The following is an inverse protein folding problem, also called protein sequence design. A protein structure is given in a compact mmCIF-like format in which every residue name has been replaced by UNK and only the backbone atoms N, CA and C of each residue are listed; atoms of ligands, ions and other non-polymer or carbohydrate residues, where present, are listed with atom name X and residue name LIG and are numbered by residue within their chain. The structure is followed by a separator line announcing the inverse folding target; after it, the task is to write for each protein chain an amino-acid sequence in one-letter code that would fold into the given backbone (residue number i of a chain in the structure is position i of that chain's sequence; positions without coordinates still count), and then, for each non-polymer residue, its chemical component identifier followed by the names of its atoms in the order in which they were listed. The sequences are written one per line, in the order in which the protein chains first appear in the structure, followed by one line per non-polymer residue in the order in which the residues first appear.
data_IF_642018454786
#
_entry.id   IF_642018454786
#
_cell.length_a   1.000
_cell.length_b   1.000
_cell.length_c   1.000
_cell.angle_alpha   90.00
_cell.angle_beta   90.00
_cell.angle_gamma   90.00
#
_symmetry.space_group_name_H-M   'P 1'
#
loop_
_entity.id
_entity.type
_entity.pdbx_description
1 polymer ?
#
# COMPACT_ATOMS: atom_id res chain seq x y z
N UNK A 1 6.57 23.00 6.57
CA UNK A 1 5.87 22.58 7.46
C UNK A 1 6.93 21.20 7.90
N UNK A 2 6.94 20.22 7.00
CA UNK A 2 7.11 18.75 7.44
C UNK A 2 8.46 19.16 8.45
N UNK A 3 9.65 19.96 7.74
CA UNK A 3 10.77 20.39 8.16
C UNK A 3 10.93 20.57 9.96
N UNK A 4 9.76 21.44 10.25
CA UNK A 4 9.27 21.69 11.50
C UNK A 4 8.82 20.59 12.66
N UNK A 5 8.96 19.80 12.26
CA UNK A 5 8.13 17.91 13.17
C UNK A 5 6.99 18.85 13.82
N UNK A 6 6.05 19.43 13.95
CA UNK A 6 5.03 19.81 14.65
C UNK A 6 3.78 19.00 14.80
N UNK A 7 3.46 18.43 13.67
CA UNK A 7 2.42 17.44 13.05
C UNK A 7 2.72 16.71 12.10
N UNK A 8 2.43 15.69 12.84
CA UNK A 8 2.84 14.19 11.74
C UNK A 8 1.64 13.86 10.61
N UNK A 9 0.70 14.93 10.60
CA UNK A 9 0.04 15.25 9.25
C UNK A 9 0.55 15.73 8.18
N UNK A 10 1.55 16.74 8.26
CA UNK A 10 2.06 17.56 7.18
C UNK A 10 2.78 16.44 6.81
N UNK A 11 3.96 15.49 7.60
CA UNK A 11 4.30 14.17 6.67
C UNK A 11 3.58 13.42 5.94
N UNK A 12 2.58 13.10 6.46
CA UNK A 12 1.32 12.40 5.84
C UNK A 12 0.63 13.04 4.61
N UNK A 13 0.63 14.25 4.70
CA UNK A 13 0.01 14.82 3.48
C UNK A 13 0.98 14.48 2.27
N UNK A 14 2.50 14.91 2.76
CA UNK A 14 3.29 15.16 1.93
C UNK A 14 3.68 13.70 1.02
N UNK A 15 3.60 12.45 1.84
CA UNK A 15 3.71 11.30 1.79
C UNK A 15 2.50 11.20 0.57
N UNK A 16 1.28 11.03 0.54
CA UNK A 16 -0.08 11.03 -0.56
C UNK A 16 0.41 11.72 -1.66
N UNK A 17 0.47 12.60 -1.71
CA UNK A 17 1.00 13.50 -2.39
C UNK A 17 2.37 13.03 -3.68
N UNK A 18 3.24 12.79 -3.00
CA UNK A 18 4.66 12.20 -4.08
C UNK A 18 4.14 10.51 -4.13
N UNK A 19 3.34 9.93 -3.32
CA UNK A 19 3.10 8.15 -3.76
C UNK A 19 1.57 8.79 -5.28
N UNK A 20 0.56 9.85 -5.00
CA UNK A 20 -0.04 10.22 -6.24
C UNK A 20 0.44 10.61 -7.75
N UNK A 21 1.90 11.58 -7.30
CA UNK A 21 2.80 12.25 -8.28
C UNK A 21 3.25 10.73 -8.88
N UNK A 22 3.70 9.78 -7.69
CA UNK A 22 4.41 8.47 -8.63
C UNK A 22 3.56 7.67 -9.35
N UNK A 23 2.35 7.36 -8.52
CA UNK A 23 1.25 6.40 -9.71
C UNK A 23 0.51 7.13 -10.61
N UNK A 24 0.54 8.67 -11.11
CA UNK A 24 0.50 9.21 -12.10
C UNK A 24 1.97 9.34 -13.44
N UNK A 25 3.05 9.44 -12.76
CA UNK A 25 4.41 9.37 -13.59
C UNK A 25 4.58 7.51 -13.93
N UNK A 26 3.73 6.77 -13.41
CA UNK A 26 3.98 5.39 -13.69
C UNK A 26 2.81 4.94 -14.62
N UNK A 27 1.47 5.37 -14.13
CA UNK A 27 0.69 4.87 -15.21
C UNK A 27 0.34 5.46 -16.45
N UNK A 28 1.11 6.47 -16.69
CA UNK A 28 1.55 7.67 -17.99
C UNK A 28 2.55 7.87 -18.71
N UNK A 29 3.59 6.63 -18.04
CA UNK A 29 4.93 6.39 -18.43
C UNK A 29 4.80 6.27 -20.16
N UNK A 30 3.99 5.31 -20.59
CA UNK A 30 4.09 5.63 -22.59
C UNK A 30 3.83 7.02 -22.88
N UNK A 31 3.02 7.74 -21.97
CA UNK A 31 2.75 9.46 -22.87
C UNK A 31 3.76 10.00 -22.42
N UNK A 32 4.40 10.22 -21.16
CA UNK A 32 5.00 11.16 -20.59
C UNK A 32 6.47 10.83 -21.12
N UNK A 33 7.08 12.17 -21.39
CA UNK A 33 8.29 12.60 -21.46
C UNK A 33 8.95 13.12 -20.66
N UNK A 34 9.53 12.68 -19.61
CA UNK A 34 9.83 13.53 -18.12
C UNK A 34 11.64 13.81 -18.31
N UNK A 35 11.84 15.04 -17.81
CA UNK A 35 13.18 15.18 -17.89
C UNK A 35 13.91 14.22 -16.95
N UNK A 36 15.43 14.08 -16.86
CA UNK A 36 16.00 12.94 -16.14
C UNK A 36 15.71 13.25 -14.46
N UNK A 37 15.76 14.69 -14.08
CA UNK A 37 15.48 14.80 -12.60
C UNK A 37 13.70 14.30 -12.46
N UNK A 38 12.95 14.38 -13.56
CA UNK A 38 11.59 14.13 -12.71
C UNK A 38 11.06 12.54 -13.06
N UNK A 39 11.73 11.97 -13.19
CA UNK A 39 11.62 10.17 -13.27
C UNK A 39 10.97 9.67 -12.16
N UNK A 40 10.26 8.69 -12.25
CA UNK A 40 9.68 8.05 -11.19
C UNK A 40 10.86 7.38 -10.02
N UNK A 41 11.79 7.21 -10.38
CA UNK A 41 12.69 6.03 -9.09
C UNK A 41 13.26 7.76 -8.12
N UNK A 42 13.49 8.97 -9.31
CA UNK A 42 13.86 9.91 -8.43
C UNK A 42 12.22 10.23 -7.23
N UNK A 43 11.23 10.08 -7.60
CA UNK A 43 10.14 10.45 -6.41
C UNK A 43 10.22 9.20 -5.36
N UNK A 44 10.10 7.93 -6.14
CA UNK A 44 10.53 6.96 -5.15
C UNK A 44 11.09 7.21 -4.03
N UNK A 45 12.72 7.37 -4.48
CA UNK A 45 14.03 7.81 -3.26
C UNK A 45 13.53 8.62 -2.15
N UNK A 46 12.91 9.81 -2.71
CA UNK A 46 12.01 10.34 -1.73
C UNK A 46 11.05 9.86 -0.81
N UNK A 47 9.93 9.44 -1.77
CA UNK A 47 8.72 9.02 -1.04
C UNK A 47 9.32 7.53 0.11
N UNK A 48 10.43 6.77 0.17
CA UNK A 48 10.74 5.90 0.85
C UNK A 48 11.28 6.21 2.16
N UNK A 49 12.05 7.49 2.15
CA UNK A 49 12.72 8.25 3.60
C UNK A 49 11.77 8.93 4.26
N UNK A 50 10.34 9.38 3.52
CA UNK A 50 9.71 9.60 3.78
C UNK A 50 8.61 8.73 4.75
N UNK A 51 8.75 7.76 3.88
CA UNK A 51 8.22 6.05 4.90
C UNK A 51 8.64 5.79 5.66
N UNK A 52 9.56 5.71 5.79
CA UNK A 52 10.60 5.60 6.93
C UNK A 52 10.00 6.18 8.49
N UNK A 53 10.17 7.36 8.39
CA UNK A 53 9.56 8.00 9.55
C UNK A 53 8.14 7.76 9.60
N UNK A 54 6.81 8.23 8.76
CA UNK A 54 6.00 7.91 8.92
C UNK A 54 5.44 6.50 9.33
N UNK A 55 6.34 5.23 9.23
CA UNK A 55 5.95 4.04 9.26
C UNK A 55 6.43 4.14 10.71
N UNK A 56 7.41 4.52 11.49
CA UNK A 56 7.90 4.97 12.86
C UNK A 56 6.40 5.71 13.75
N UNK A 57 5.81 6.80 12.81
CA UNK A 57 4.60 7.51 13.38
C UNK A 57 3.54 6.43 13.91
N UNK A 58 3.38 5.41 12.59
CA UNK A 58 1.70 4.73 12.79
C UNK A 58 2.34 3.76 13.82
N UNK A 59 3.70 3.28 14.51
CA UNK A 59 3.74 2.47 14.86
C UNK A 59 3.88 3.15 16.27
N UNK A 60 4.54 3.77 17.07
CA UNK A 60 4.12 4.61 17.96
C UNK A 60 2.72 4.60 18.53
N UNK A 61 1.85 5.33 17.54
CA UNK A 61 0.56 5.94 17.62
C UNK A 61 -0.18 4.43 17.48
N UNK A 62 0.23 3.54 17.38
CA UNK A 62 -0.89 2.08 17.83
C UNK A 62 -0.22 1.60 18.84
N UNK A 63 1.15 1.38 19.30
CA UNK A 63 1.35 1.02 20.83
C UNK A 63 0.71 1.71 21.63
N UNK A 64 1.11 3.28 21.64
CA UNK A 64 0.22 3.93 23.01
C UNK A 64 -1.04 4.50 22.80
N UNK A 65 -1.95 3.95 21.76
CA UNK A 65 -3.17 4.21 21.87
C UNK A 65 -3.77 3.36 21.72
N UNK A 66 -3.75 2.26 20.77
CA UNK A 66 -4.46 0.88 20.69
C UNK A 66 -4.24 -0.39 21.56
N UNK A 67 -2.70 -0.38 21.78
CA UNK A 67 -2.64 -1.73 22.96
C UNK A 67 -1.68 -1.22 23.73
N UNK A 68 -1.16 -0.06 24.32
CA UNK A 68 -0.95 -0.03 25.75
C UNK A 68 -2.08 0.17 26.57
N UNK A 69 -3.30 0.77 26.76
CA UNK A 69 -4.31 1.13 27.27
C UNK A 69 -5.05 -0.62 28.15
N UNK A 70 -4.71 -1.44 27.35
CA UNK A 70 -5.28 -2.91 27.44
C UNK A 70 -4.66 -3.34 27.90
N UNK A 71 -3.34 -3.87 28.10
CA UNK A 71 -2.10 -4.25 28.43
C UNK A 71 -2.01 -4.66 30.31
N UNK A 72 -1.72 -5.81 31.16
CA UNK A 72 -1.44 -6.05 32.24
C UNK A 72 -0.14 -5.02 32.14
N UNK A 73 0.28 -4.17 33.71
CA UNK A 73 1.54 -3.28 34.07
C UNK A 73 2.87 -4.04 33.86
N UNK A 74 2.90 -5.04 33.85
CA UNK A 74 4.21 -5.92 33.82
C UNK A 74 4.37 -5.97 31.92
N UNK A 75 3.61 -5.60 31.25
CA UNK A 75 3.93 -5.61 29.73
C UNK A 75 3.57 -4.31 29.54
N UNK A 76 3.28 -3.28 30.18
CA UNK A 76 3.25 -1.87 29.85
C UNK A 76 4.65 -1.83 29.94
N UNK A 77 5.36 -1.93 31.21
CA UNK A 77 6.85 -1.22 31.75
C UNK A 77 7.61 -2.08 31.11
N UNK A 78 7.01 -2.97 29.95
CA UNK A 78 8.13 -3.43 28.53
C UNK A 78 7.65 -2.52 27.42
N UNK A 79 6.72 -2.04 27.66
CA UNK A 79 6.31 -1.10 25.86
C UNK A 79 6.87 -0.09 26.60
N UNK A 80 6.92 0.82 27.68
CA UNK A 80 7.52 1.53 27.94
C UNK A 80 9.18 1.90 27.45
N UNK A 81 9.88 0.77 27.47
CA UNK A 81 11.27 1.10 27.57
C UNK A 81 11.07 0.90 25.35
N UNK A 82 10.52 -0.54 25.17
CA UNK A 82 10.36 -0.31 23.50
C UNK A 82 10.02 1.01 23.22
N UNK A 83 8.92 1.85 23.38
CA UNK A 83 8.40 3.78 23.03
C UNK A 83 9.47 4.07 23.15
N UNK A 84 10.44 4.20 23.93
CA UNK A 84 11.81 4.94 24.14
C UNK A 84 12.59 4.57 22.83
N UNK A 85 12.98 3.68 22.91
CA UNK A 85 13.61 2.97 21.74
C UNK A 85 13.31 3.47 20.26
N UNK A 86 11.63 3.26 19.83
CA UNK A 86 11.14 3.61 18.92
C UNK A 86 11.58 5.48 18.80
N UNK A 87 11.61 6.02 19.69
CA UNK A 87 11.51 7.51 19.84
C UNK A 87 12.79 8.21 19.36
N UNK A 88 13.93 7.18 19.75
CA UNK A 88 15.53 7.40 19.25
C UNK A 88 14.99 7.17 17.70
N UNK A 89 14.84 5.86 17.42
CA UNK A 89 14.87 5.33 15.76
C UNK A 89 14.08 6.69 14.90
N UNK A 90 12.89 7.08 15.47
CA UNK A 90 12.15 8.23 14.90
C UNK A 90 13.08 9.83 14.67
N UNK A 91 13.50 9.85 15.93
CA UNK A 91 14.30 10.96 15.87
C UNK A 91 15.47 10.76 14.65
N UNK A 92 16.15 9.81 14.69
CA UNK A 92 17.26 9.16 13.03
C UNK A 92 16.33 9.62 11.93
N UNK A 93 15.46 8.70 11.84
CA UNK A 93 14.28 8.89 10.78
C UNK A 93 13.89 10.61 10.04
N UNK A 94 13.45 11.37 11.34
CA UNK A 94 13.56 12.83 10.95
C UNK A 94 14.58 13.69 10.78
N UNK A 95 16.29 12.93 11.06
CA UNK A 95 17.14 13.40 10.39
C UNK A 95 17.54 13.30 8.88
N UNK A 96 16.81 11.99 8.54
CA UNK A 96 17.00 11.60 7.19
C UNK A 96 16.04 12.20 6.49
N UNK A 97 15.01 12.34 6.35
CA UNK A 97 13.91 13.54 6.03
C UNK A 97 14.34 14.65 5.88
N UNK A 98 14.79 15.50 6.85
CA UNK A 98 15.40 16.53 7.04
C UNK A 98 16.52 16.77 5.38
N UNK A 99 17.73 15.73 5.84
CA UNK A 99 18.90 15.72 4.83
C UNK A 99 18.38 15.95 3.31
N UNK A 100 17.10 14.65 3.15
CA UNK A 100 16.59 14.72 1.61
C UNK A 100 16.13 15.90 1.69
N UNK A 101 14.57 16.60 2.23
CA UNK A 101 14.12 17.99 1.99
C UNK A 101 15.23 19.04 1.52
N UNK A 102 16.69 18.95 2.25
CA UNK A 102 17.07 19.97 2.18
C UNK A 102 18.41 19.82 1.02
N UNK A 103 18.14 18.85 0.73
CA UNK A 103 19.57 18.61 -0.24
C UNK A 103 18.71 18.82 -2.02
N UNK A 104 19.93 19.66 -2.54
CA UNK A 104 19.79 19.75 -3.61
C UNK A 104 19.17 19.29 -5.04
N UNK A 105 19.19 17.67 -4.63
CA UNK A 105 18.46 16.62 -5.57
C UNK A 105 16.88 17.35 -5.75
N UNK A 106 16.20 17.40 -4.21
CA UNK A 106 15.31 17.71 -4.04
C UNK A 106 14.59 18.83 -4.61
N UNK A 107 15.29 19.73 -4.50
CA UNK A 107 14.84 20.83 -5.27
C UNK A 107 15.09 20.60 -6.60
N UNK A 108 16.43 20.17 -7.63
CA UNK A 108 16.23 19.66 -8.67
C UNK A 108 14.94 19.00 -9.28
N UNK A 109 14.24 17.95 -8.22
CA UNK A 109 13.09 16.95 -8.80
C UNK A 109 11.88 18.16 -8.53
N UNK A 110 11.73 19.24 -8.14
CA UNK A 110 11.10 20.08 -7.79
C UNK A 110 11.19 20.59 -9.17
N UNK A 111 11.99 21.70 -9.50
CA UNK A 111 12.35 22.51 -10.29
C UNK A 111 11.49 22.13 -11.54
N UNK A 112 12.47 20.11 -12.04
CA UNK A 112 12.32 19.70 -12.97
C UNK A 112 11.03 19.52 -13.18
N UNK A 113 9.57 19.13 -12.76
CA UNK A 113 8.28 18.68 -12.47
C UNK A 113 8.07 20.13 -12.82
N UNK A 114 7.84 21.56 -12.35
CA UNK A 114 7.42 22.84 -12.23
C UNK A 114 7.63 22.74 -13.85
N UNK A 115 9.24 23.31 -14.17
CA UNK A 115 9.25 22.98 -15.54
C UNK A 115 8.52 22.78 -16.60
N UNK A 116 8.12 21.46 -15.99
CA UNK A 116 7.59 20.61 -17.20
C UNK A 116 6.16 20.84 -17.13
N UNK A 117 5.56 21.17 -16.46
CA UNK A 117 4.58 21.56 -15.77
C UNK A 117 3.77 22.85 -16.80
N UNK A 118 5.03 23.48 -17.01
CA UNK A 118 4.93 24.60 -17.74
C UNK A 118 4.91 24.89 -18.98
N UNK A 119 5.89 23.82 -19.41
CA UNK A 119 6.08 23.26 -21.57
C UNK A 119 6.07 21.88 -21.06
N UNK A 120 4.97 21.25 -21.23
CA UNK A 120 4.50 19.44 -20.53
C UNK A 120 5.53 18.84 -22.30
N UNK A 121 6.05 18.22 -22.12
CA UNK A 121 6.86 17.11 -23.61
C UNK A 121 6.24 16.14 -23.37
N UNK A 122 5.39 15.51 -24.46
CA UNK A 122 4.95 14.04 -24.98
C UNK A 122 5.11 13.15 -25.53
N UNK A 123 5.43 11.87 -25.91
CA UNK A 123 5.58 10.72 -26.95
C UNK A 123 4.36 11.03 -27.87
N UNK A 124 4.70 10.46 -29.10
CA UNK A 124 3.87 10.46 -30.10
C UNK A 124 2.24 10.08 -29.89
N UNK A 125 2.08 9.07 -28.69
CA UNK A 125 0.82 8.69 -28.27
C UNK A 125 -0.51 9.94 -28.10
N UNK A 126 0.10 10.71 -27.74
CA UNK A 126 0.17 12.37 -26.65
C UNK A 126 -1.47 12.48 -27.74
N UNK A 127 -1.49 12.22 -29.00
CA UNK A 127 -2.38 12.48 -29.78
C UNK A 127 -3.90 11.64 -30.07
N UNK A 128 -3.69 10.47 -29.08
CA UNK A 128 -4.36 9.12 -29.06
C UNK A 128 -5.77 9.81 -27.89
N UNK A 129 -7.15 9.64 -27.98
CA UNK A 129 -8.17 10.43 -26.89
C UNK A 129 -7.73 9.21 -25.87
N UNK A 130 -7.50 10.06 -24.66
CA UNK A 130 -7.77 8.66 -23.25
C UNK A 130 -8.15 8.19 -23.02
N UNK A 131 -9.90 7.84 -23.60
CA UNK A 131 -10.65 6.78 -23.65
C UNK A 131 -10.25 5.61 -24.50
N UNK A 132 -9.47 5.62 -25.79
CA UNK A 132 -9.20 4.71 -26.01
C UNK A 132 -7.46 3.84 -25.55
N UNK A 133 -6.77 4.77 -25.03
CA UNK A 133 -5.88 4.45 -24.60
C UNK A 133 -5.72 3.47 -23.09
N UNK A 134 -6.76 3.88 -22.32
CA UNK A 134 -7.00 4.09 -20.87
C UNK A 134 -7.23 2.27 -20.50
N UNK A 135 -7.51 1.31 -21.41
CA UNK A 135 -7.62 0.06 -21.14
C UNK A 135 -6.06 -0.82 -21.62
N UNK A 136 -5.39 -0.34 -22.28
CA UNK A 136 -3.89 -0.15 -22.57
C UNK A 136 -2.95 -0.14 -21.46
N UNK A 137 -3.27 1.29 -20.84
CA UNK A 137 -2.60 2.06 -19.47
C UNK A 137 -3.32 0.67 -18.40
N UNK A 138 -4.17 0.23 -18.10
CA UNK A 138 -4.48 -0.24 -16.49
C UNK A 138 -4.47 -1.65 -16.74
N UNK A 139 -5.06 -2.21 -18.26
CA UNK A 139 -5.20 -3.85 -17.88
C UNK A 139 -3.75 -4.47 -17.38
N UNK A 140 -2.67 -4.26 -18.04
CA UNK A 140 -1.46 -4.93 -17.75
C UNK A 140 -1.14 -4.81 -16.34
N UNK A 141 -1.60 -3.94 -15.37
CA UNK A 141 -1.45 -3.61 -13.80
C UNK A 141 -2.31 -4.79 -13.66
N UNK A 142 -3.76 -5.01 -14.23
CA UNK A 142 -4.84 -5.43 -12.75
C UNK A 142 -4.60 -6.94 -13.66
N UNK A 143 -4.22 -7.24 -14.76
CA UNK A 143 -3.63 -8.71 -14.60
C UNK A 143 -2.29 -9.40 -14.28
N UNK A 144 -1.31 -8.24 -14.00
CA UNK A 144 -0.47 -8.61 -13.06
C UNK A 144 -0.62 -8.60 -11.56
N UNK A 145 -1.82 -7.84 -11.35
CA UNK A 145 -2.11 -7.99 -9.57
C UNK A 145 -3.14 -9.60 -9.60
N UNK A 146 -3.81 -10.18 -10.10
CA UNK A 146 -4.56 -11.26 -10.35
C UNK A 146 -4.37 -12.01 -10.89
N UNK A 147 -2.67 -12.12 -11.58
CA UNK A 147 -1.70 -13.66 -11.33
C UNK A 147 -0.89 -14.05 -10.65
N UNK A 148 -1.02 -13.06 -9.53
CA UNK A 148 0.11 -12.87 -8.11
C UNK A 148 -0.17 -13.99 -7.85
N UNK A 149 0.85 -14.98 -7.21
CA UNK A 149 0.79 -16.34 -6.66
C UNK A 149 0.24 -16.02 -4.87
N UNK A 150 0.28 -14.94 -4.15
CA UNK A 150 -0.58 -14.56 -3.14
C UNK A 150 -2.11 -15.59 -3.45
N UNK A 151 -2.76 -14.70 -4.74
CA UNK A 151 -4.51 -15.69 -4.80
C UNK A 151 -4.28 -17.15 -4.55
N UNK A 152 -3.29 -17.85 -4.22
CA UNK A 152 -3.29 -19.35 -4.14
C UNK A 152 -2.88 -19.57 -2.87
N UNK A 153 -2.36 -18.76 -1.71
CA UNK A 153 -2.00 -18.80 -0.53
C UNK A 153 -3.38 -19.56 0.22
N UNK A 154 -3.50 -20.47 0.50
CA UNK A 154 -4.57 -20.95 1.56
C UNK A 154 -5.69 -21.79 0.88
N UNK A 155 -5.36 -22.00 -0.83
CA UNK A 155 -6.25 -22.87 -1.84
C UNK A 155 -6.10 -24.44 -1.84
N UNK A 156 -6.72 -24.84 -2.32
CA UNK A 156 -6.38 -26.69 -2.84
C UNK A 156 -7.10 -26.48 -3.95
N UNK A 157 -6.50 -27.82 -4.53
CA UNK A 157 -7.19 -27.84 -6.13
C UNK A 157 -7.79 -28.57 -6.05
N UNK A 158 -9.16 -29.11 -6.05
CA UNK A 158 -9.91 -29.79 -6.67
C UNK A 158 -10.70 -29.98 -7.29
N UNK A 159 -10.94 -30.85 -7.94
CA UNK A 159 -11.87 -31.55 -9.15
C UNK A 159 -11.92 -30.35 -10.30
N UNK A 160 -10.10 -30.18 -10.41
CA UNK A 160 -9.97 -28.76 -11.86
C UNK A 160 -9.91 -27.59 -11.06
N UNK A 161 -10.16 -27.39 -10.00
CA UNK A 161 -11.01 -26.08 -9.26
C UNK A 161 -10.45 -25.45 -8.50
N UNK A 162 -9.65 -24.16 -8.01
CA UNK A 162 -9.31 -23.75 -7.01
C UNK A 162 -10.33 -23.39 -6.26
N UNK A 163 -9.80 -23.79 -4.96
CA UNK A 163 -11.32 -23.79 -3.78
C UNK A 163 -10.17 -23.06 -2.87
N UNK A 164 -10.60 -22.10 -1.98
CA UNK A 164 -10.22 -21.83 -0.41
C UNK A 164 -10.60 -22.82 0.57
N UNK A 165 -9.45 -22.84 1.41
CA UNK A 165 -9.69 -23.63 2.19
C UNK A 165 -10.47 -22.92 3.40
N UNK A 166 -11.66 -23.62 3.70
CA UNK A 166 -12.68 -23.04 4.39
C UNK A 166 -12.34 -23.11 6.54
N UNK A 167 -11.65 -23.93 6.75
CA UNK A 167 -11.92 -23.94 8.07
C UNK A 167 -10.43 -24.37 8.36
N UNK A 168 -9.34 -22.88 8.03
CA UNK A 168 -7.79 -22.63 8.53
C UNK A 168 -8.53 -21.98 9.90
N UNK A 169 -7.96 -22.44 11.43
CA UNK A 169 -7.75 -22.54 12.68
C UNK A 169 -7.17 -21.60 12.70
N UNK A 170 -6.72 -20.80 13.26
CA UNK A 170 -5.63 -19.34 13.78
C UNK A 170 -4.35 -20.11 13.89
N UNK A 171 -4.34 -20.90 14.79
CA UNK A 171 -2.85 -21.76 14.10
C UNK A 171 -2.16 -22.08 13.35
N UNK A 172 -2.99 -22.74 12.54
CA UNK A 172 -2.74 -23.29 10.82
C UNK A 172 -2.28 -21.64 10.19
N UNK A 173 -3.25 -20.64 10.22
CA UNK A 173 -3.27 -19.26 9.26
C UNK A 173 -1.39 -18.99 10.00
N UNK A 174 -1.77 -18.99 11.41
CA UNK A 174 -0.30 -18.41 11.91
C UNK A 174 1.26 -19.13 11.45
N UNK A 175 0.72 -20.26 11.18
CA UNK A 175 2.10 -21.71 10.56
C UNK A 175 1.72 -21.11 9.04
N UNK A 176 1.06 -20.66 8.43
CA UNK A 176 0.85 -20.52 6.89
C UNK A 176 1.90 -18.67 6.76
N UNK A 177 1.31 -18.23 7.53
CA UNK A 177 1.43 -16.34 7.60
C UNK A 177 3.59 -16.42 8.08
N UNK A 178 3.86 -17.26 8.80
CA UNK A 178 5.21 -17.76 9.43
C UNK A 178 6.16 -18.03 7.87
N UNK A 179 5.46 -18.74 7.12
CA UNK A 179 6.23 -19.88 5.87
C UNK A 179 6.12 -19.06 4.98
N UNK A 180 4.66 -18.23 4.30
CA UNK A 180 4.50 -17.47 3.18
C UNK A 180 4.29 -16.09 3.21
N UNK A 181 4.09 -15.43 4.66
CA UNK A 181 3.44 -13.78 4.51
C UNK A 181 4.18 -12.51 3.95
N UNK A 182 5.79 -13.19 3.50
CA UNK A 182 6.07 -12.22 2.45
C UNK A 182 5.30 -12.12 1.20
N UNK A 183 4.75 -13.19 0.45
CA UNK A 183 3.76 -13.33 -0.87
C UNK A 183 2.63 -12.70 -0.63
N UNK A 184 2.29 -12.18 0.11
CA UNK A 184 0.47 -11.39 0.71
C UNK A 184 1.12 -9.57 0.94
N UNK A 185 2.69 -9.52 1.62
CA UNK A 185 3.39 -8.61 1.88
C UNK A 185 3.61 -7.76 0.49
N UNK A 186 3.91 -8.70 -0.90
CA UNK A 186 3.98 -8.35 -2.51
C UNK A 186 2.30 -7.92 -2.72
N UNK A 187 1.99 -8.76 -2.49
CA UNK A 187 0.59 -8.50 -3.18
C UNK A 187 -0.61 -7.31 -2.84
N UNK A 188 0.20 -6.70 -1.00
CA UNK A 188 -0.38 -5.94 -0.82
C UNK A 188 0.34 -4.62 -1.14
N UNK A 189 2.04 -4.62 -1.50
CA UNK A 189 2.15 -3.33 -2.45
C UNK A 189 1.57 -3.19 -3.63
N UNK A 190 1.21 -4.74 -4.51
CA UNK A 190 1.07 -4.01 -5.90
C UNK A 190 -0.87 -3.99 -5.70
N UNK A 191 -1.33 -4.50 -4.94
CA UNK A 191 -2.65 -3.80 -4.71
C UNK A 191 -2.78 -2.40 -4.58
N UNK A 192 -2.06 -2.16 -3.83
CA UNK A 192 -1.60 -0.13 -3.27
C UNK A 192 -1.35 0.65 -4.49
N UNK A 193 -0.66 0.04 -5.56
CA UNK A 193 -0.40 0.50 -6.86
C UNK A 193 -1.52 0.65 -7.75
N UNK A 194 -2.29 -0.38 -8.12
CA UNK A 194 -3.46 -0.61 -8.65
C UNK A 194 -4.44 0.39 -8.05
N UNK A 195 -4.40 0.26 -7.11
CA UNK A 195 -5.89 1.20 -6.45
C UNK A 195 -5.51 2.81 -6.59
N UNK A 196 -4.23 3.55 -6.50
CA UNK A 196 -3.67 4.41 -6.93
C UNK A 196 -4.02 4.76 -8.51
N UNK A 197 -3.37 4.21 -9.21
CA UNK A 197 -4.07 3.72 -10.85
C UNK A 197 -5.44 3.91 -11.33
N UNK A 198 -5.88 3.21 -10.75
CA UNK A 198 -7.48 2.98 -10.77
C UNK A 198 -8.31 4.19 -10.11
N UNK A 199 -8.09 5.03 -8.82
CA UNK A 199 -8.73 6.29 -8.53
C UNK A 199 -8.10 7.13 -9.28
N UNK A 200 -7.01 6.98 -10.20
CA UNK A 200 -6.44 7.97 -10.82
C UNK A 200 -7.18 8.46 -12.37
N UNK A 201 -7.72 7.44 -12.90
CA UNK A 201 -8.88 7.37 -14.12
C UNK A 201 -10.00 7.37 -13.29
N UNK A 202 -11.02 7.28 -12.13
CA UNK A 202 -12.27 7.14 -11.85
C UNK A 202 -13.20 7.68 -13.04
N UNK A 203 -12.80 8.79 -13.11
CA UNK A 203 -13.86 9.86 -13.56
C UNK A 203 -13.90 9.20 -15.03
N UNK A 204 -13.66 8.58 -15.98
CA UNK A 204 -13.58 7.83 -16.58
C UNK A 204 -14.37 6.54 -16.77
N UNK A 205 -14.80 6.62 -16.18
CA UNK A 205 -15.70 4.97 -15.78
C UNK A 205 -17.32 4.82 -15.12
N UNK A 206 -17.80 4.11 -14.94
CA UNK A 206 -19.24 4.26 -14.24
C UNK A 206 -19.23 3.86 -12.87
N UNK A 207 -20.17 4.34 -12.10
CA UNK A 207 -20.39 3.80 -10.49
C UNK A 207 -19.63 2.12 -10.52
N UNK A 208 -20.52 1.39 -11.43
CA UNK A 208 -19.61 0.17 -11.89
C UNK A 208 -18.46 -0.30 -11.40
N UNK A 209 -17.38 0.41 -12.12
CA UNK A 209 -16.28 0.44 -11.99
C UNK A 209 -15.69 0.80 -9.91
N UNK A 210 -16.59 1.61 -9.28
CA UNK A 210 -15.85 2.06 -7.77
C UNK A 210 -16.27 1.05 -7.30
N UNK A 211 -16.61 -0.21 -7.42
CA UNK A 211 -17.04 -1.45 -6.80
C UNK A 211 -15.55 -2.46 -6.64
N UNK A 212 -15.28 -2.33 -7.53
CA UNK A 212 -13.79 -2.97 -8.21
C UNK A 212 -12.46 -1.75 -7.21
N UNK A 213 -12.28 -0.42 -7.29
CA UNK A 213 -11.65 0.08 -6.78
C UNK A 213 -11.69 0.04 -5.25
N UNK A 214 -12.72 -0.42 -4.55
CA UNK A 214 -13.27 -0.59 -3.28
C UNK A 214 -12.90 -2.35 -2.90
N UNK A 215 -12.89 -3.22 -3.91
CA UNK A 215 -12.87 -4.07 -3.66
C UNK A 215 -11.07 -4.04 -3.39
N UNK A 216 -9.97 -3.61 -4.55
CA UNK A 216 -8.84 -3.42 -4.59
C UNK A 216 -8.30 -2.66 -3.15
N UNK A 217 -9.06 -1.76 -2.93
CA UNK A 217 -8.75 -0.98 -1.39
C UNK A 217 -9.12 -1.96 -0.19
N UNK A 218 -9.87 -2.84 -0.06
CA UNK A 218 -10.51 -3.52 1.10
C UNK A 218 -9.11 -5.08 0.83
N UNK A 219 -8.58 -5.37 -0.45
CA UNK A 219 -7.37 -6.49 -0.49
C UNK A 219 -6.19 -5.73 0.14
N UNK A 220 -5.98 -4.28 -0.23
CA UNK A 220 -4.99 -3.69 0.46
C UNK A 220 -4.67 -3.30 1.91
N UNK A 221 -6.18 -3.11 2.56
CA UNK A 221 -6.53 -3.16 4.00
C UNK A 221 -6.41 -4.23 5.02
N UNK A 222 -7.08 -4.90 4.63
CA UNK A 222 -6.82 -6.38 4.87
C UNK A 222 -5.17 -7.06 5.04
N UNK A 223 -4.78 -6.94 3.85
CA UNK A 223 -3.28 -7.23 3.84
C UNK A 223 -2.16 -6.35 4.92
N UNK A 224 -2.88 -5.25 5.42
CA UNK A 224 -2.47 -4.22 5.61
C UNK A 224 -2.00 -4.37 7.34
N UNK A 225 -3.54 -4.94 7.79
CA UNK A 225 -3.46 -5.35 8.93
C UNK A 225 -2.94 -6.48 9.45
N UNK A 226 -2.39 -7.53 8.75
CA UNK A 226 -1.79 -8.56 8.52
C UNK A 226 -0.02 -8.37 8.84
N UNK A 227 0.81 -7.14 8.16
CA UNK A 227 1.77 -6.93 7.44
C UNK A 227 1.93 -5.70 8.86
N UNK A 228 0.85 -4.87 9.32
CA UNK A 228 1.47 -4.21 10.40
C UNK A 228 1.29 -4.94 11.58
N UNK A 229 0.74 -5.79 12.24
CA UNK A 229 0.68 -7.08 13.31
C UNK A 229 1.72 -7.87 13.59
N UNK A 230 2.89 -8.30 11.53
CA UNK A 230 4.17 -8.92 11.79
C UNK A 230 5.09 -7.61 12.36
N UNK A 231 5.46 -6.79 11.50
CA UNK A 231 6.31 -5.95 11.99
C UNK A 231 6.29 -5.28 12.88
N UNK A 232 5.34 -4.76 13.38
CA UNK A 232 5.05 -4.47 15.52
C UNK A 232 5.51 -6.13 16.20
N UNK A 233 5.25 -7.23 16.08
CA UNK A 233 5.56 -8.71 16.24
C UNK A 233 7.19 -8.73 16.38
N UNK A 234 7.88 -8.51 15.24
CA UNK A 234 9.10 -8.70 15.08
C UNK A 234 9.56 -7.93 15.64
N UNK A 235 9.61 -5.86 15.72
CA UNK A 235 10.08 -5.05 16.59
C UNK A 235 10.47 -5.41 17.80
N UNK A 236 8.87 -5.89 18.60
CA UNK A 236 9.36 -6.20 19.67
C UNK A 236 10.15 -7.16 19.98
N UNK A 237 9.62 -8.63 19.32
CA UNK A 237 10.31 -9.82 19.49
C UNK A 237 12.11 -9.42 19.38
N UNK A 238 12.70 -8.48 18.52
CA UNK A 238 13.91 -8.49 18.12
C UNK A 238 14.67 -6.57 19.62
N UNK A 239 13.27 -6.33 20.28
CA UNK A 239 12.80 -5.57 21.60
C UNK A 239 13.70 -6.50 22.67
N UNK A 240 13.00 -7.57 23.06
CA UNK A 240 12.92 -8.24 24.09
C UNK A 240 14.32 -9.62 23.97
N UNK A 241 14.82 -9.80 22.71
CA UNK A 241 15.78 -10.70 22.51
C UNK A 241 15.48 -12.08 22.88
N UNK A 242 13.92 -12.35 23.02
CA UNK A 242 12.97 -13.71 22.93
C UNK A 242 11.96 -13.78 22.70
N UNK A 243 11.58 -14.61 22.67
CA UNK A 243 9.94 -15.49 22.17
C UNK A 243 8.57 -14.28 23.02
N UNK A 244 8.23 -13.47 21.77
CA UNK A 244 6.83 -12.07 22.39
C UNK A 244 6.45 -13.27 23.11
N UNK A 245 5.85 -13.94 22.65
CA UNK A 245 4.63 -14.70 23.59
C UNK A 245 5.06 -15.17 25.16
N UNK A 246 6.08 -14.84 25.84
CA UNK A 246 6.75 -15.27 26.89
C UNK A 246 7.23 -13.54 27.82
N UNK A 247 7.09 -12.77 26.95
CA UNK A 247 7.62 -11.60 27.66
C UNK A 247 6.14 -10.51 27.67
N UNK A 248 5.60 -10.86 26.05
CA UNK A 248 4.05 -9.89 26.67
C UNK A 248 3.27 -10.67 25.79
N UNK A 249 2.76 -11.83 26.30
CA UNK A 249 1.74 -12.80 26.23
C UNK A 249 0.67 -12.44 25.88
N UNK A 250 -0.21 -11.26 26.62
CA UNK A 250 -1.73 -10.88 26.19
C UNK A 250 -1.12 -10.14 24.73
N UNK A 251 -0.48 -9.16 24.40
CA UNK A 251 0.17 -8.28 23.07
C UNK A 251 0.45 -9.29 22.20
N UNK A 252 1.25 -10.59 22.19
CA UNK A 252 1.06 -11.34 21.44
C UNK A 252 -0.20 -12.04 20.77
N UNK A 253 -1.09 -12.37 21.67
CA UNK A 253 -2.47 -12.88 21.58
C UNK A 253 -3.58 -12.22 20.97
N UNK A 254 -3.33 -10.50 21.47
CA UNK A 254 -4.09 -9.63 19.71
C UNK A 254 -3.33 -9.23 18.84
N UNK A 255 -2.01 -9.87 18.42
CA UNK A 255 -1.81 -9.21 17.39
C UNK A 255 -1.68 -10.81 16.62
N UNK A 256 -1.86 -11.68 16.81
CA UNK A 256 -2.41 -13.23 16.27
C UNK A 256 -3.81 -12.99 16.08
N UNK A 257 -4.65 -12.55 16.92
CA UNK A 257 -6.60 -12.18 17.03
C UNK A 257 -6.39 -11.30 15.71
N UNK A 258 -5.91 -10.12 15.34
CA UNK A 258 -5.54 -8.87 15.07
C UNK A 258 -5.16 -10.14 13.33
N UNK A 259 -4.52 -10.11 13.05
CA UNK A 259 -3.81 -11.44 11.83
C UNK A 259 -5.09 -12.07 10.98
N UNK A 260 -5.67 -13.01 12.48
CA UNK A 260 -6.84 -14.40 11.99
C UNK A 260 -7.72 -13.42 11.73
N UNK A 261 -8.39 -12.11 12.21
CA UNK A 261 -9.78 -11.33 11.56
C UNK A 261 -9.25 -11.09 10.21
N UNK A 262 -8.10 -10.63 10.22
CA UNK A 262 -7.54 -9.61 8.68
C UNK A 262 -7.36 -10.50 7.50
N UNK A 263 -7.07 -12.04 7.83
CA UNK A 263 -6.93 -13.56 6.94
C UNK A 263 -8.25 -13.61 6.81
N UNK A 264 -9.39 -13.80 7.70
CA UNK A 264 -10.99 -13.98 6.92
C UNK A 264 -11.61 -12.92 6.54
N UNK A 265 -11.28 -11.47 6.47
CA UNK A 265 -11.88 -10.64 5.50
C UNK A 265 -11.28 -11.07 4.49
N UNK A 266 -9.60 -10.80 4.05
CA UNK A 266 -9.19 -11.35 3.18
C UNK A 266 -9.27 -12.78 2.13
N UNK A 267 -9.60 -13.71 2.86
CA UNK A 267 -10.87 -14.83 2.19
C UNK A 267 -11.70 -14.48 1.35
N UNK A 268 -12.85 -13.98 1.98
CA UNK A 268 -13.72 -13.13 1.51
C UNK A 268 -13.64 -12.53 -0.35
N UNK A 269 -12.46 -11.43 -0.31
CA UNK A 269 -11.65 -11.18 -1.60
C UNK A 269 -10.99 -12.29 -2.27
N UNK A 270 -10.72 -13.05 -1.80
CA UNK A 270 -9.88 -14.40 -2.36
C UNK A 270 -10.77 -14.94 -3.37
N UNK A 271 -11.77 -15.50 -2.23
CA UNK A 271 -12.76 -16.18 -3.19
C UNK A 271 -13.32 -15.35 -4.35
N UNK A 272 -13.69 -14.49 -4.01
CA UNK A 272 -14.26 -13.15 -5.14
C UNK A 272 -13.77 -13.27 -6.63
N UNK A 273 -12.27 -12.99 -6.31
CA UNK A 273 -11.69 -12.87 -7.31
C UNK A 273 -10.75 -14.12 -7.67
N UNK A 274 -10.95 -15.58 -7.31
CA UNK A 274 -10.91 -16.37 -8.26
C UNK A 274 -11.86 -16.87 -9.29
N UNK A 275 -13.03 -16.25 -9.12
CA UNK A 275 -14.11 -16.21 -9.99
C UNK A 275 -13.35 -15.71 -10.98
N UNK A 276 -13.41 -16.40 -12.11
CA UNK A 276 -13.73 -16.20 -13.57
C UNK A 276 -14.69 -15.10 -14.00
N UNK A 277 -16.12 -15.40 -13.12
CA UNK A 277 -17.04 -13.82 -13.93
C UNK A 277 -16.40 -13.00 -13.08
N UNK A 278 -16.37 -12.66 -12.11
CA UNK A 278 -15.76 -11.64 -11.60
C UNK A 278 -15.26 -11.15 -12.19
N UNK A 279 -13.74 -11.94 -12.51
CA UNK A 279 -12.35 -11.18 -13.67
C UNK A 279 -12.78 -10.76 -14.80
N UNK A 280 -13.85 -11.73 -15.62
CA UNK A 280 -14.90 -10.83 -17.00
C UNK A 280 -15.29 -9.79 -16.94
N UNK A 281 -16.00 -9.45 -16.04
CA UNK A 281 -16.96 -8.62 -15.60
C UNK A 281 -16.11 -7.00 -15.18
N UNK A 282 -15.03 -6.98 -14.54
CA UNK A 282 -13.78 -6.44 -14.40
C UNK A 282 -13.45 -5.77 -15.82
N UNK A 283 -12.84 -7.23 -16.31
CA UNK A 283 -11.90 -6.47 -18.02
C UNK A 283 -13.57 -5.90 -18.76
N UNK A 284 -14.20 -6.42 -18.71
CA UNK A 284 -15.07 -5.72 -19.34
C UNK A 284 -15.66 -4.13 -19.18
N UNK A 285 -15.57 -3.80 -18.09
CA UNK A 285 -15.31 -2.82 -17.46
C UNK A 285 -14.58 -1.86 -17.53
N UNK A 286 -13.58 -2.05 -17.71
CA UNK A 286 -12.30 -1.66 -18.02
C UNK A 286 -12.08 -0.98 -19.74
N UNK A 287 -12.38 -1.92 -20.74
CA UNK A 287 -12.19 -1.37 -21.68
C UNK A 287 -13.18 -1.23 -22.53
N UNK A 288 -14.44 -0.50 -21.54
CA UNK A 288 -15.38 0.39 -22.14
C UNK A 288 -15.83 1.38 -20.62
N UNK A 289 -14.42 2.87 -21.03
CA UNK A 289 -14.60 3.75 -20.67
C UNK A 289 -15.88 4.78 -20.63
N UNK A 290 -16.51 5.22 -20.10
CA UNK A 290 -17.37 6.34 -20.20
C UNK A 290 -16.96 7.17 -21.14
N UNK A 291 -17.22 7.66 -22.06
CA UNK A 291 -16.62 9.14 -22.83
C UNK A 291 -17.22 10.03 -21.92
N UNK A 292 -17.46 10.87 -21.53
CA UNK A 292 -17.64 11.89 -21.31
C UNK A 292 -17.52 12.77 -22.17
N UNK A 293 -18.78 13.33 -22.98
CA UNK A 293 -19.45 13.53 -23.88
C UNK A 293 -18.39 15.45 -24.33
N UNK A 294 -17.71 15.47 -25.26
CA UNK A 294 -16.90 16.21 -25.09
C UNK A 294 -17.80 17.44 -25.76
N UNK A 295 -18.46 17.65 -24.87
CA UNK A 295 -19.62 18.78 -24.48
C UNK A 295 -19.15 19.77 -23.94
N UNK A 296 -19.10 21.02 -25.18
CA UNK A 296 -18.78 22.27 -24.37
C UNK A 296 -17.81 22.89 -23.58
N UNK A 297 -16.56 22.79 -23.78
CA UNK A 297 -15.53 23.97 -23.82
C UNK A 297 -15.62 25.31 -24.81
N UNK A 298 -16.73 26.24 -24.75
CA UNK A 298 -16.80 27.13 -25.53
C UNK A 298 -15.66 27.85 -24.99
#
# INVERSE_FOLDING_TARGET
EVLKDKDAEELHQMRVGLRRLRSAVTGFEPVLDLPKDAQEHKIGKVGRILGTLRDLDVMLESLQNRYYPNLPTGEQEILDRALLTLLKQRRRALKGVRNVLEHKTYELLKKSIEEWLEKPKYRAIEHWPIAEVLPDLLLPQISEFFLHPAWLLGTEYEDGKVKVCEDLNAEAVEQKLAAEGTILHDLRKQAKRVRYLMNLFGDFYAETYEVYVEDVKAVQECLGDIQDSEVLGEFLTDFVECELKKELPKLAGVLAENRYAAWGKWQILQRRYLSSEIRQDLRSTLIHPVVADAAKVD
#
